data_IF_574091502181
#
_entry.id   IF_574091502181
#
_cell.length_a   1.000
_cell.length_b   1.000
_cell.length_c   1.000
_cell.angle_alpha   90.00
_cell.angle_beta   90.00
_cell.angle_gamma   90.00
#
_symmetry.space_group_name_H-M   'P 1'
#
loop_
_entity.id
_entity.type
_entity.pdbx_description
1 polymer ?
#
# COMPACT_ATOMS: atom_id res chain seq x y z
N UNK A 1 -1.45 2.40 -32.91
CA UNK A 1 0.03 1.67 -32.61
C UNK A 1 -0.20 0.25 -33.42
N UNK A 2 0.76 -0.10 -34.35
CA UNK A 2 0.98 -1.06 -35.03
C UNK A 2 2.23 -1.46 -34.53
N UNK A 3 2.11 -3.08 -33.60
CA UNK A 3 2.45 -3.74 -33.25
C UNK A 3 3.55 -4.49 -34.50
N UNK A 4 5.28 -4.18 -34.86
CA UNK A 4 5.85 -4.76 -35.13
C UNK A 4 5.51 -6.49 -35.62
N UNK A 5 5.42 -7.23 -36.68
CA UNK A 5 5.41 -8.78 -36.64
C UNK A 5 6.68 -9.02 -35.72
N UNK A 6 7.79 -8.48 -36.04
CA UNK A 6 8.87 -9.10 -35.16
C UNK A 6 9.04 -9.33 -33.86
N UNK A 7 7.90 -8.45 -33.41
CA UNK A 7 8.16 -8.51 -31.66
C UNK A 7 6.79 -9.35 -31.23
N UNK A 8 5.88 -9.45 -31.98
CA UNK A 8 5.15 -10.85 -31.42
C UNK A 8 5.97 -12.50 -31.49
N UNK A 9 6.53 -12.35 -32.76
CA UNK A 9 7.65 -13.92 -32.86
C UNK A 9 8.46 -13.71 -31.92
N UNK A 10 9.39 -13.09 -31.54
CA UNK A 10 10.16 -12.98 -30.57
C UNK A 10 9.95 -13.37 -29.12
N UNK A 11 8.69 -12.90 -29.14
CA UNK A 11 7.54 -13.74 -27.55
C UNK A 11 7.00 -14.82 -27.75
N UNK A 12 6.73 -15.18 -28.84
CA UNK A 12 6.71 -16.66 -29.29
C UNK A 12 7.25 -17.70 -28.95
N UNK A 13 8.85 -17.16 -29.96
CA UNK A 13 10.06 -18.40 -29.57
C UNK A 13 10.43 -18.44 -28.33
N UNK A 14 10.65 -17.07 -27.51
CA UNK A 14 11.12 -16.80 -26.44
C UNK A 14 10.12 -18.09 -25.38
N UNK A 15 8.86 -18.17 -25.81
CA UNK A 15 7.99 -18.89 -24.59
C UNK A 15 8.36 -20.54 -25.34
N UNK A 16 8.18 -20.64 -26.16
CA UNK A 16 8.63 -22.00 -26.44
C UNK A 16 9.73 -22.53 -26.18
N UNK A 17 11.07 -21.49 -25.91
CA UNK A 17 12.28 -22.31 -25.81
C UNK A 17 12.59 -22.39 -24.46
N UNK A 18 11.95 -21.62 -23.43
CA UNK A 18 11.39 -21.99 -21.91
C UNK A 18 11.00 -23.13 -21.72
N UNK A 19 9.69 -23.75 -22.27
CA UNK A 19 9.10 -25.18 -22.52
C UNK A 19 9.65 -26.37 -22.88
N UNK A 20 10.61 -26.04 -23.50
CA UNK A 20 11.62 -27.13 -24.10
C UNK A 20 12.85 -27.34 -22.98
N UNK A 21 13.62 -26.05 -22.64
CA UNK A 21 14.19 -26.38 -21.71
C UNK A 21 14.12 -26.96 -20.24
N UNK A 22 12.47 -26.69 -20.02
CA UNK A 22 12.57 -27.08 -18.61
C UNK A 22 11.68 -28.52 -18.60
N UNK A 23 11.83 -29.68 -20.14
CA UNK A 23 11.70 -30.67 -20.29
C UNK A 23 13.04 -32.01 -20.72
N UNK A 24 13.97 -31.02 -20.33
CA UNK A 24 15.40 -31.83 -21.14
C UNK A 24 15.79 -32.56 -19.78
N UNK A 25 16.44 -33.48 -19.98
CA UNK A 25 17.24 -34.43 -19.20
C UNK A 25 18.58 -34.41 -19.27
N UNK A 26 19.82 -34.93 -18.20
CA UNK A 26 20.55 -34.36 -17.70
C UNK A 26 21.90 -34.60 -19.32
N UNK A 27 21.33 -35.43 -19.74
CA UNK A 27 22.22 -35.28 -21.25
C UNK A 27 22.17 -34.35 -21.87
N UNK A 28 20.95 -34.01 -22.15
CA UNK A 28 20.89 -32.67 -23.10
C UNK A 28 21.98 -31.57 -22.52
N UNK A 29 21.71 -31.11 -20.93
CA UNK A 29 22.35 -30.27 -20.29
C UNK A 29 23.80 -30.34 -20.85
N UNK A 30 24.23 -31.78 -20.62
CA UNK A 30 25.86 -31.78 -20.92
C UNK A 30 26.24 -31.40 -22.50
N UNK A 31 25.35 -31.80 -23.05
CA UNK A 31 25.14 -31.53 -24.77
C UNK A 31 25.51 -29.82 -25.25
N UNK A 32 24.49 -29.11 -24.17
CA UNK A 32 24.29 -27.47 -24.64
C UNK A 32 25.25 -26.92 -24.07
N UNK A 33 26.40 -27.63 -23.10
CA UNK A 33 27.85 -27.64 -22.09
C UNK A 33 28.53 -27.16 -23.31
N UNK A 34 28.41 -28.15 -24.14
CA UNK A 34 29.58 -28.11 -25.15
C UNK A 34 29.68 -27.01 -25.92
N UNK A 35 27.98 -26.90 -26.54
CA UNK A 35 27.77 -25.83 -27.38
C UNK A 35 28.19 -24.60 -26.79
N UNK A 36 27.95 -23.90 -25.18
CA UNK A 36 28.47 -23.21 -24.80
C UNK A 36 29.81 -22.43 -24.49
N UNK A 37 30.35 -23.70 -24.70
CA UNK A 37 32.05 -23.13 -25.33
C UNK A 37 32.39 -22.74 -26.37
N UNK A 38 31.67 -22.35 -27.50
CA UNK A 38 31.66 -22.67 -28.85
C UNK A 38 31.25 -20.60 -28.89
N UNK A 39 30.75 -20.22 -27.89
CA UNK A 39 29.69 -19.05 -28.05
C UNK A 39 30.97 -17.88 -27.65
N UNK A 40 30.26 -16.56 -28.52
CA UNK A 40 31.50 -15.43 -27.98
C UNK A 40 30.56 -14.77 -27.23
N UNK A 41 31.72 -14.20 -26.00
CA UNK A 41 30.93 -13.67 -25.06
C UNK A 41 29.52 -12.82 -24.72
N UNK A 42 29.56 -11.86 -25.75
CA UNK A 42 28.49 -11.16 -25.61
C UNK A 42 26.82 -12.87 -25.84
N UNK A 43 27.06 -13.49 -26.55
CA UNK A 43 26.33 -14.88 -27.05
C UNK A 43 25.82 -15.21 -25.60
N UNK A 44 26.96 -15.45 -24.81
CA UNK A 44 26.87 -16.10 -23.38
C UNK A 44 26.40 -15.17 -22.69
N UNK A 45 26.38 -13.82 -22.58
CA UNK A 45 25.59 -12.88 -21.61
C UNK A 45 24.38 -12.72 -21.86
N UNK A 46 23.97 -12.61 -23.02
CA UNK A 46 22.59 -12.49 -23.31
C UNK A 46 21.68 -13.91 -23.15
N UNK A 47 22.70 -14.99 -23.23
CA UNK A 47 21.57 -16.02 -23.30
C UNK A 47 21.38 -16.39 -21.37
N UNK A 48 22.54 -15.59 -20.87
CA UNK A 48 22.23 -15.76 -19.45
C UNK A 48 20.88 -15.18 -18.72
N UNK A 49 21.16 -13.95 -19.50
CA UNK A 49 20.30 -13.05 -19.43
C UNK A 49 18.75 -13.61 -19.43
N UNK A 50 18.04 -13.66 -20.53
CA UNK A 50 17.54 -14.73 -20.92
C UNK A 50 16.75 -15.52 -20.33
N UNK A 51 18.10 -16.43 -19.50
CA UNK A 51 17.58 -17.46 -18.46
C UNK A 51 17.16 -17.02 -17.03
N UNK A 52 18.10 -16.08 -16.98
CA UNK A 52 17.13 -14.86 -15.53
C UNK A 52 15.89 -14.52 -15.32
N UNK A 53 15.89 -13.68 -16.82
CA UNK A 53 14.18 -13.14 -16.89
C UNK A 53 13.44 -14.43 -16.89
N UNK A 54 13.70 -15.42 -17.82
CA UNK A 54 12.62 -16.23 -17.54
C UNK A 54 12.66 -17.29 -15.86
N UNK A 55 13.76 -17.55 -15.28
CA UNK A 55 13.66 -17.81 -13.79
C UNK A 55 13.33 -17.01 -13.42
N UNK A 56 13.27 -15.68 -13.46
CA UNK A 56 12.20 -15.23 -12.89
C UNK A 56 10.96 -14.77 -12.53
N UNK A 57 10.54 -14.81 -13.59
CA UNK A 57 9.14 -14.73 -14.38
C UNK A 57 8.54 -16.26 -13.95
N UNK A 58 9.20 -17.32 -13.79
CA UNK A 58 8.54 -18.54 -13.43
C UNK A 58 8.24 -18.83 -12.20
N UNK A 59 9.45 -18.00 -11.32
CA UNK A 59 9.81 -18.05 -9.62
C UNK A 59 8.47 -16.96 -9.30
N UNK A 60 7.99 -15.32 -10.25
CA UNK A 60 7.00 -15.11 -9.98
C UNK A 60 5.64 -15.56 -10.06
N UNK A 61 6.17 -16.21 -11.44
CA UNK A 61 4.39 -17.04 -11.83
C UNK A 61 4.09 -18.34 -10.97
N UNK A 62 5.00 -19.05 -10.35
CA UNK A 62 4.34 -20.22 -9.70
C UNK A 62 3.98 -20.03 -8.05
N UNK A 63 4.44 -18.40 -7.74
CA UNK A 63 3.39 -17.93 -6.62
C UNK A 63 1.85 -18.29 -7.06
N UNK A 64 1.27 -18.08 -8.43
CA UNK A 64 0.05 -17.69 -8.52
C UNK A 64 -1.32 -18.72 -9.59
N UNK A 65 -0.53 -20.04 -9.72
CA UNK A 65 -0.88 -21.09 -10.03
C UNK A 65 -1.82 -21.99 -9.02
N UNK A 66 -2.12 -21.60 -7.85
CA UNK A 66 -3.07 -22.78 -7.16
C UNK A 66 -4.72 -21.86 -7.06
N UNK A 67 -5.36 -22.12 -7.67
CA UNK A 67 -7.11 -21.99 -7.13
C UNK A 67 -7.94 -20.72 -7.56
N UNK A 68 -7.96 -20.86 -9.11
CA UNK A 68 -9.12 -20.67 -9.62
C UNK A 68 -10.45 -21.16 -9.27
N UNK A 69 -11.33 -21.72 -8.20
CA UNK A 69 -12.32 -21.41 -8.11
C UNK A 69 -13.13 -20.75 -7.00
N UNK A 70 -14.06 -19.24 -7.81
CA UNK A 70 -14.29 -18.67 -7.38
C UNK A 70 -15.71 -18.53 -5.91
N UNK A 71 -15.23 -18.98 -4.97
CA UNK A 71 -15.79 -18.22 -3.81
C UNK A 71 -15.11 -17.37 -2.67
N UNK A 72 -16.00 -16.53 -2.68
CA UNK A 72 -15.61 -15.04 -1.82
C UNK A 72 -14.12 -15.40 -0.56
N UNK A 73 -13.34 -15.27 -0.59
CA UNK A 73 -12.35 -14.67 0.29
C UNK A 73 -11.06 -14.31 0.35
N UNK A 74 -10.77 -12.96 0.79
CA UNK A 74 -9.56 -12.08 0.87
C UNK A 74 -8.32 -12.99 0.84
N UNK A 75 -7.04 -12.31 0.47
CA UNK A 75 -5.45 -12.77 0.06
C UNK A 75 -5.67 -12.71 2.04
N UNK A 76 -4.75 -13.80 2.40
CA UNK A 76 -4.00 -14.25 3.94
C UNK A 76 -3.07 -13.26 4.23
N UNK A 77 -2.81 -12.32 5.28
CA UNK A 77 -2.15 -11.74 5.89
C UNK A 77 -0.79 -11.91 6.28
N UNK A 78 -0.05 -13.21 5.72
CA UNK A 78 0.93 -14.15 5.89
C UNK A 78 2.11 -14.02 5.03
N UNK A 79 2.08 -13.36 3.33
CA UNK A 79 2.94 -12.89 2.64
C UNK A 79 4.06 -11.54 3.09
N UNK A 80 2.71 -10.53 3.78
CA UNK A 80 3.49 -8.87 4.10
C UNK A 80 4.10 -9.23 5.46
N UNK A 81 4.03 -10.14 5.95
CA UNK A 81 4.65 -10.82 7.49
C UNK A 81 6.13 -10.63 7.55
N UNK A 82 6.74 -11.25 6.39
CA UNK A 82 8.63 -11.59 6.14
C UNK A 82 9.33 -10.54 5.78
N UNK A 83 8.59 -9.29 5.61
CA UNK A 83 9.43 -8.08 5.11
C UNK A 83 9.43 -7.19 6.41
N UNK A 84 8.28 -6.76 7.13
CA UNK A 84 8.34 -5.91 8.22
C UNK A 84 9.00 -6.68 9.34
N UNK A 85 9.02 -8.11 9.36
CA UNK A 85 9.92 -8.53 10.98
C UNK A 85 11.83 -8.01 10.72
N UNK A 86 12.27 -8.15 9.79
CA UNK A 86 13.73 -7.37 9.48
C UNK A 86 13.93 -6.29 9.54
N UNK A 87 12.55 -5.02 9.42
CA UNK A 87 12.99 -3.77 9.81
C UNK A 87 12.89 -3.54 11.24
N UNK A 88 11.71 -4.19 11.97
CA UNK A 88 11.68 -4.17 13.25
C UNK A 88 12.37 -4.41 14.40
N UNK A 89 13.40 -5.37 14.50
CA UNK A 89 14.24 -5.90 15.26
C UNK A 89 15.36 -4.85 16.24
N UNK A 90 15.06 -3.79 15.52
CA UNK A 90 16.46 -2.75 16.24
C UNK A 90 15.93 -1.99 16.96
N UNK A 91 14.81 -1.84 18.04
CA UNK A 91 15.54 -0.81 18.89
C UNK A 91 14.62 -1.28 20.37
N UNK A 92 14.44 -1.39 21.35
CA UNK A 92 14.08 -1.53 22.53
C UNK A 92 12.94 -0.36 23.22
N UNK A 93 11.75 -1.13 22.46
CA UNK A 93 10.76 0.16 23.49
C UNK A 93 10.63 0.18 24.91
N UNK A 94 11.34 1.32 25.26
CA UNK A 94 10.73 1.86 26.47
C UNK A 94 9.68 2.95 26.44
N UNK A 95 8.23 2.58 26.58
CA UNK A 95 7.19 3.26 26.64
C UNK A 95 5.60 2.94 26.15
N UNK A 96 5.21 2.24 27.05
CA UNK A 96 3.90 1.83 27.10
C UNK A 96 2.72 2.88 26.67
N UNK A 97 2.87 3.99 27.76
CA UNK A 97 1.87 5.26 27.20
C UNK A 97 2.29 6.14 26.70
N UNK A 98 3.17 6.04 26.25
CA UNK A 98 3.92 7.37 24.97
C UNK A 98 3.93 6.64 23.77
N UNK A 99 3.71 5.70 23.65
CA UNK A 99 3.59 5.18 22.42
C UNK A 99 2.13 4.60 22.16
N UNK A 100 1.36 4.21 23.57
CA UNK A 100 -0.24 4.35 23.16
C UNK A 100 -0.63 5.44 22.30
N UNK A 101 -0.54 6.70 23.00
CA UNK A 101 -0.97 8.17 22.63
C UNK A 101 -0.12 8.38 21.20
N UNK A 102 0.92 8.60 21.04
CA UNK A 102 1.41 8.31 19.57
C UNK A 102 0.50 7.76 18.41
N UNK A 103 0.45 6.41 18.67
CA UNK A 103 -0.47 5.60 17.92
C UNK A 103 -2.32 6.08 17.62
N UNK A 104 -2.64 6.55 18.90
CA UNK A 104 -4.07 7.04 19.11
C UNK A 104 -3.86 7.77 17.88
N UNK A 105 -2.64 9.31 17.86
CA UNK A 105 -2.89 10.38 17.54
C UNK A 105 -2.78 10.36 16.08
N UNK A 106 -1.42 9.43 15.64
CA UNK A 106 -1.70 8.61 14.22
C UNK A 106 -2.51 8.30 13.90
N UNK A 107 -3.31 7.14 14.07
CA UNK A 107 -4.94 6.69 13.76
C UNK A 107 -5.89 7.58 13.68
N UNK A 108 -5.69 8.55 14.68
CA UNK A 108 -7.04 9.57 14.61
C UNK A 108 -6.70 10.60 13.57
N UNK A 109 -5.93 10.69 13.27
CA UNK A 109 -4.96 11.38 11.91
C UNK A 109 -5.70 10.94 10.40
N UNK A 110 -5.70 9.70 10.29
CA UNK A 110 -6.09 9.06 9.26
C UNK A 110 -7.53 9.15 9.35
N UNK A 111 -8.13 8.97 10.48
CA UNK A 111 -9.57 8.36 11.04
C UNK A 111 -10.13 10.30 9.96
N UNK A 112 -9.56 11.44 10.69
CA UNK A 112 -10.32 12.87 9.92
C UNK A 112 -9.79 12.73 8.75
N UNK A 113 -8.38 12.57 8.34
CA UNK A 113 -8.24 12.69 6.77
C UNK A 113 -9.17 11.89 5.59
N UNK A 114 -9.61 10.70 6.10
CA UNK A 114 -10.51 9.86 5.11
C UNK A 114 -11.94 10.72 5.44
N UNK A 115 -12.37 11.06 6.55
CA UNK A 115 -13.66 11.94 6.66
C UNK A 115 -14.15 12.82 5.84
N UNK A 116 -12.78 13.53 6.32
CA UNK A 116 -13.06 14.98 5.46
C UNK A 116 -12.68 14.83 4.51
N UNK A 117 -12.14 14.04 3.56
CA UNK A 117 -11.96 13.68 2.38
C UNK A 117 -13.00 13.07 1.75
N UNK A 118 -14.85 12.88 2.18
CA UNK A 118 -15.87 12.27 2.12
C UNK A 118 -15.80 10.76 1.85
N UNK A 119 -14.62 9.90 2.11
CA UNK A 119 -14.18 8.76 2.40
C UNK A 119 -15.48 7.67 3.37
N UNK A 120 -15.51 6.62 3.65
CA UNK A 120 -16.12 6.68 4.49
C UNK A 120 -14.91 5.63 5.41
N UNK A 121 -15.11 5.53 6.82
CA UNK A 121 -14.39 4.98 7.75
C UNK A 121 -15.32 3.87 8.03
N UNK A 122 -15.16 2.77 8.15
CA UNK A 122 -15.88 1.91 9.08
C UNK A 122 -14.97 1.35 10.27
N UNK A 123 -13.71 1.37 10.56
CA UNK A 123 -13.60 0.61 11.73
C UNK A 123 -12.24 1.40 11.94
N UNK A 124 -11.72 1.71 13.01
CA UNK A 124 -10.63 1.95 13.59
C UNK A 124 -9.60 1.32 15.30
N UNK A 125 -8.95 1.07 14.96
CA UNK A 125 -8.21 -0.14 16.39
C UNK A 125 -6.86 0.68 16.57
N UNK A 126 -6.46 1.06 17.63
CA UNK A 126 -4.77 1.33 17.64
C UNK A 126 -3.86 0.40 18.55
N UNK A 127 -4.44 -1.28 18.91
CA UNK A 127 -4.04 -1.51 19.73
C UNK A 127 -2.77 -2.52 18.96
N UNK A 128 -1.68 -3.05 19.54
CA UNK A 128 -0.71 -4.01 18.90
C UNK A 128 -1.25 -5.34 18.08
N UNK A 129 -1.58 -5.70 16.80
CA UNK A 129 -1.85 -6.80 16.54
C UNK A 129 -0.94 -8.24 16.77
N UNK A 130 -1.70 -9.25 16.97
CA UNK A 130 -0.75 -10.43 17.13
C UNK A 130 0.60 -10.75 16.38
N UNK A 131 0.57 -9.88 14.79
CA UNK A 131 1.59 -9.61 13.22
C UNK A 131 2.77 -8.58 13.81
N UNK A 132 2.47 -8.10 14.79
CA UNK A 132 3.33 -6.83 15.11
C UNK A 132 3.21 -5.73 14.45
N UNK A 133 1.96 -5.69 13.64
CA UNK A 133 1.24 -4.58 13.41
C UNK A 133 0.64 -3.52 14.02
N UNK A 134 0.91 -2.20 14.18
CA UNK A 134 0.41 -1.55 15.10
C UNK A 134 -0.78 -0.50 14.80
N UNK A 135 -1.84 -0.74 15.32
CA UNK A 135 -3.15 0.40 15.00
C UNK A 135 -3.92 -0.72 13.43
N UNK A 136 -4.84 0.10 12.79
CA UNK A 136 -5.26 0.22 11.59
C UNK A 136 -6.83 0.89 11.82
N UNK A 137 -6.62 1.54 10.83
CA UNK A 137 -7.98 2.23 10.14
C UNK A 137 -8.61 1.38 8.85
N UNK A 138 -10.03 1.27 8.50
CA UNK A 138 -10.79 0.32 7.54
C UNK A 138 -11.29 1.52 6.94
N UNK A 139 -11.21 1.75 5.86
CA UNK A 139 -11.78 3.15 4.90
C UNK A 139 -12.05 1.97 3.76
N UNK A 140 -13.15 2.36 3.43
CA UNK A 140 -14.21 2.01 2.01
C UNK A 140 -15.04 2.77 1.08
N UNK A 141 -14.92 2.43 0.00
CA UNK A 141 -15.27 3.23 -1.16
C UNK A 141 -16.71 3.81 -1.04
N UNK A 142 -16.53 5.20 -0.78
CA UNK A 142 -17.84 5.93 -1.20
C UNK A 142 -18.19 5.75 -2.69
N UNK A 143 -19.46 5.05 -2.47
CA UNK A 143 -20.38 5.26 -4.15
C UNK A 143 -20.68 5.98 -4.78
N UNK A 144 -20.92 7.30 -3.67
CA UNK A 144 -20.97 8.94 -4.26
C UNK A 144 -19.66 9.62 -5.12
N UNK A 145 -18.45 8.85 -4.96
CA UNK A 145 -17.87 9.62 -5.02
C UNK A 145 -17.25 9.67 -6.49
N UNK A 146 -16.46 10.78 -7.49
CA UNK A 146 -16.18 10.17 -8.90
C UNK A 146 -14.35 9.19 -8.28
N UNK A 147 -14.17 8.77 -9.64
CA UNK A 147 -13.13 7.61 -8.97
C UNK A 147 -11.62 8.68 -8.50
N UNK A 148 -11.66 9.73 -9.24
CA UNK A 148 -10.60 10.62 -9.08
C UNK A 148 -10.48 11.23 -7.50
N UNK A 149 -11.50 11.91 -7.14
CA UNK A 149 -12.20 12.09 -5.64
C UNK A 149 -12.07 11.21 -4.77
N UNK A 150 -12.21 9.22 -5.06
CA UNK A 150 -12.07 8.66 -4.21
C UNK A 150 -10.48 8.62 -4.17
N UNK A 151 -9.81 7.96 -4.48
CA UNK A 151 -8.22 8.26 -4.50
C UNK A 151 -7.68 9.44 -4.62
N UNK A 152 -8.01 10.76 -4.41
CA UNK A 152 -7.71 11.31 -3.81
C UNK A 152 -7.90 11.67 -1.96
N UNK A 153 -8.79 11.06 -2.05
CA UNK A 153 -9.41 11.59 -0.85
C UNK A 153 -8.69 10.17 0.45
N UNK A 154 -8.38 8.80 -0.47
CA UNK A 154 -7.85 7.86 0.38
C UNK A 154 -6.25 8.34 0.04
N UNK A 155 -5.66 9.51 -0.96
CA UNK A 155 -3.99 9.67 -0.67
C UNK A 155 -3.96 10.75 0.48
N UNK A 156 -4.75 11.49 0.46
CA UNK A 156 -4.87 12.66 2.02
C UNK A 156 -5.05 11.59 3.37
N UNK A 157 -5.89 10.92 3.24
CA UNK A 157 -6.19 9.84 4.47
C UNK A 157 -5.25 8.90 4.73
N UNK A 158 -4.17 8.49 3.70
CA UNK A 158 -2.93 7.69 4.05
C UNK A 158 -1.74 8.52 4.23
N UNK A 159 -1.72 9.65 3.97
CA UNK A 159 -0.09 10.28 4.45
C UNK A 159 -0.57 11.25 5.64
N UNK A 160 -2.06 11.04 6.17
CA UNK A 160 -2.63 12.47 7.52
C UNK A 160 -1.71 11.76 8.62
N UNK A 161 -1.50 10.12 8.92
CA UNK A 161 -0.99 9.82 10.22
C UNK A 161 0.82 10.21 10.15
N UNK A 162 1.28 9.92 9.18
CA UNK A 162 2.66 10.20 8.56
C UNK A 162 2.71 12.45 9.15
N UNK A 163 1.93 12.64 8.63
CA UNK A 163 1.87 14.30 8.97
C UNK A 163 1.48 14.79 10.53
N UNK A 164 0.92 13.85 10.99
CA UNK A 164 0.66 13.98 12.19
C UNK A 164 2.01 13.37 13.29
N UNK A 165 2.68 12.56 12.82
CA UNK A 165 4.01 11.82 13.33
C UNK A 165 5.12 13.10 13.04
N UNK A 166 5.32 13.74 12.29
CA UNK A 166 6.27 14.70 11.61
C UNK A 166 5.70 15.90 12.98
N UNK A 167 4.37 16.42 12.79
CA UNK A 167 4.25 17.07 13.86
C UNK A 167 4.41 17.14 15.35
N UNK A 168 4.38 15.88 15.24
CA UNK A 168 5.37 15.62 17.07
C UNK A 168 7.19 15.19 16.94
N UNK A 169 7.53 15.20 16.09
CA UNK A 169 9.26 15.51 16.19
C UNK A 169 9.00 14.02 15.61
N UNK A 170 8.28 12.94 15.16
CA UNK A 170 8.49 11.72 14.97
C UNK A 170 9.27 11.63 13.60
N UNK A 171 10.12 10.78 13.71
CA UNK A 171 10.79 10.61 12.40
C UNK A 171 11.41 8.90 11.96
N UNK A 172 10.70 8.20 12.18
CA UNK A 172 10.94 6.78 12.07
C UNK A 172 10.12 5.98 10.80
N UNK A 173 10.29 4.98 10.75
CA UNK A 173 9.76 4.01 9.19
C UNK A 173 8.32 3.92 9.56
N UNK A 174 7.44 4.12 11.16
CA UNK A 174 6.49 3.62 11.32
C UNK A 174 5.27 3.25 10.15
N UNK A 175 5.41 4.78 9.31
CA UNK A 175 4.77 4.80 8.39
C UNK A 175 4.61 3.89 7.09
N UNK A 176 5.30 3.23 6.74
CA UNK A 176 6.11 2.56 5.66
C UNK A 176 4.63 1.66 5.25
N UNK A 177 3.77 1.18 5.99
CA UNK A 177 2.28 0.39 4.84
C UNK A 177 1.32 1.77 4.78
N UNK A 178 1.17 2.87 5.29
CA UNK A 178 0.57 4.01 4.53
C UNK A 178 0.98 4.71 3.36
N UNK A 179 2.65 5.11 3.47
CA UNK A 179 2.90 5.32 2.43
C UNK A 179 2.81 4.21 0.99
N UNK A 180 3.13 3.02 0.87
CA UNK A 180 2.61 2.37 0.18
C UNK A 180 1.46 2.21 -0.55
N UNK A 181 0.28 2.50 0.22
CA UNK A 181 -1.24 2.52 -0.05
C UNK A 181 -1.21 4.30 -0.45
N UNK A 182 -0.44 4.91 0.00
CA UNK A 182 -0.42 6.59 -0.81
C UNK A 182 0.34 6.23 -2.38
N UNK A 183 1.31 5.29 -2.22
CA UNK A 183 1.57 5.65 -4.04
C UNK A 183 0.64 4.37 -4.69
N UNK A 184 0.12 3.72 -3.89
CA UNK A 184 -1.01 3.00 -5.30
C UNK A 184 -2.26 4.12 -5.64
N UNK A 185 -2.41 5.23 -4.50
CA UNK A 185 -3.75 6.29 -4.89
C UNK A 185 -2.95 7.49 -5.58
N UNK A 186 -2.02 7.85 -5.46
CA UNK A 186 -0.72 8.51 -6.39
C UNK A 186 -1.13 8.04 -7.94
N UNK A 187 -0.83 6.48 -8.11
CA UNK A 187 -1.29 6.28 -9.72
C UNK A 187 -2.41 6.07 -10.26
N UNK A 188 -3.43 6.06 -8.95
CA UNK A 188 -4.82 5.78 -9.29
C UNK A 188 -5.35 7.66 -9.68
N UNK A 189 -4.60 8.01 -9.13
CA UNK A 189 -5.54 10.17 -9.81
C UNK A 189 -4.53 10.36 -10.83
N UNK A 190 -3.33 9.94 -11.38
CA UNK A 190 -2.95 9.99 -12.21
C UNK A 190 -3.62 9.47 -13.45
N UNK A 191 -3.94 7.95 -13.37
CA UNK A 191 -4.60 7.49 -14.47
C UNK A 191 -5.82 7.77 -14.80
N UNK A 192 -6.62 8.64 -14.12
CA UNK A 192 -7.98 9.35 -14.07
C UNK A 192 -7.61 10.47 -15.20
N UNK A 193 -6.40 10.86 -15.43
CA UNK A 193 -6.02 12.30 -16.10
C UNK A 193 -6.94 13.45 -15.72
N UNK A 194 -7.52 13.47 -14.84
CA UNK A 194 -8.13 14.52 -14.32
C UNK A 194 -7.70 15.16 -13.13
N UNK A 195 -8.01 16.03 -12.82
CA UNK A 195 -7.17 16.53 -11.10
C UNK A 195 -8.75 16.67 -10.48
N UNK A 196 -8.13 16.12 -9.32
CA UNK A 196 -9.04 16.16 -7.92
C UNK A 196 -9.67 17.79 -7.77
N UNK A 197 -11.01 17.65 -6.94
CA UNK A 197 -11.68 19.01 -6.31
C UNK A 197 -10.51 19.72 -5.86
N UNK A 198 -10.13 21.66 -6.19
CA UNK A 198 -9.85 21.79 -5.26
C UNK A 198 -8.10 21.55 -4.77
N UNK A 199 -7.59 20.71 -5.71
CA UNK A 199 -5.94 20.61 -6.85
C UNK A 199 -5.59 20.75 -7.64
N UNK A 200 -4.43 22.07 -7.67
CA UNK A 200 -4.53 22.76 -8.88
C UNK A 200 -3.06 22.69 -8.91
N UNK A 201 -2.47 21.89 -8.47
CA UNK A 201 -1.25 21.60 -8.53
C UNK A 201 -0.99 20.57 -10.27
N UNK A 202 0.18 19.92 -10.72
CA UNK A 202 0.54 19.05 -11.98
C UNK A 202 -0.29 17.59 -11.20
N UNK A 203 -0.45 16.99 -12.46
CA UNK A 203 -0.81 15.34 -12.05
C UNK A 203 0.80 14.20 -12.12
N UNK A 204 1.48 14.67 -11.28
CA UNK A 204 3.19 14.32 -11.56
C UNK A 204 2.83 13.51 -9.16
N UNK A 205 4.09 12.52 -9.70
CA UNK A 205 4.11 12.12 -8.26
C UNK A 205 4.31 12.72 -6.95
N UNK A 206 5.65 13.71 -7.38
CA UNK A 206 5.99 14.62 -6.11
C UNK A 206 4.92 15.33 -5.89
N UNK A 207 4.11 16.59 -7.27
CA UNK A 207 3.10 17.16 -6.66
C UNK A 207 2.02 16.79 -6.12
N UNK A 208 1.48 15.86 -6.25
CA UNK A 208 0.26 14.97 -5.19
C UNK A 208 0.81 14.54 -3.91
N UNK A 209 2.04 14.33 -3.72
CA UNK A 209 2.10 13.84 -2.43
C UNK A 209 2.44 15.19 -1.81
N UNK A 210 3.05 16.23 -2.09
CA UNK A 210 3.02 17.13 -1.77
C UNK A 210 1.57 18.05 -1.39
N UNK A 211 0.68 17.80 -2.49
CA UNK A 211 -0.54 18.47 -2.07
C UNK A 211 -1.21 18.03 -1.00
N UNK A 212 -1.08 16.49 -1.34
CA UNK A 212 -1.73 15.58 0.18
C UNK A 212 -1.40 16.06 1.16
N UNK A 213 -0.46 15.91 1.36
CA UNK A 213 0.44 16.39 2.60
C UNK A 213 0.19 17.66 2.87
N UNK A 214 0.29 18.68 2.05
CA UNK A 214 -0.68 20.00 2.44
C UNK A 214 -2.23 20.01 3.07
N UNK A 215 -2.78 19.26 2.24
CA UNK A 215 -4.02 18.90 2.27
C UNK A 215 -4.45 18.31 3.84
N UNK A 216 -3.69 17.27 4.34
CA UNK A 216 -3.99 16.64 5.13
C UNK A 216 -3.50 17.40 6.33
N UNK A 217 -2.56 18.69 6.19
CA UNK A 217 -2.05 19.22 7.49
C UNK A 217 -3.20 20.55 7.75
N UNK A 218 -4.16 21.19 6.74
CA UNK A 218 -5.05 21.30 6.95
C UNK A 218 -6.23 21.06 7.81
N UNK A 219 -6.24 19.62 6.83
CA UNK A 219 -7.91 18.92 7.43
C UNK A 219 -7.36 18.60 8.76
N UNK A 220 -6.28 18.44 9.42
CA UNK A 220 -5.67 18.38 10.58
C UNK A 220 -6.15 19.30 11.52
N UNK A 221 -6.04 20.99 10.88
CA UNK A 221 -5.70 22.04 11.75
C UNK A 221 -7.64 22.39 12.10
N UNK A 222 -8.15 22.30 10.42
CA UNK A 222 -9.42 22.65 10.79
C UNK A 222 -10.18 21.65 11.32
N UNK A 223 -9.99 20.80 11.92
CA UNK A 223 -10.61 19.61 12.45
C UNK A 223 -9.83 19.28 13.72
N UNK A 224 -8.99 19.92 14.09
CA UNK A 224 -8.47 19.66 15.67
C UNK A 224 -8.86 19.58 16.51
N UNK A 225 -10.03 20.02 16.89
CA UNK A 225 -11.41 19.15 17.73
C UNK A 225 -11.52 17.58 18.30
N UNK A 226 -11.91 17.57 16.68
CA UNK A 226 -12.10 15.73 16.52
C UNK A 226 -10.69 15.05 16.66
N UNK A 227 -10.06 15.48 16.30
CA UNK A 227 -8.92 14.68 15.83
C UNK A 227 -8.60 14.32 17.56
N UNK A 228 -8.12 15.44 18.27
CA UNK A 228 -8.08 14.92 19.67
C UNK A 228 -8.93 14.39 20.21
N UNK A 229 -10.35 14.65 19.98
CA UNK A 229 -11.65 13.73 20.74
C UNK A 229 -11.90 12.30 20.13
N UNK A 230 -10.89 12.26 18.90
CA UNK A 230 -11.08 10.51 18.42
C UNK A 230 -9.60 10.12 19.30
N UNK A 231 -8.50 10.68 18.99
CA UNK A 231 -7.73 10.25 19.77
C UNK A 231 -7.39 9.56 21.60
N UNK A 232 -8.28 10.39 21.67
CA UNK A 232 -8.60 10.60 23.60
C UNK A 232 -9.57 8.91 23.61
N UNK A 233 -10.44 8.87 22.43
CA UNK A 233 -11.28 7.80 22.50
C UNK A 233 -10.52 6.39 21.96
N UNK A 234 -9.58 6.47 21.17
CA UNK A 234 -8.32 5.33 21.44
C UNK A 234 -8.13 4.81 22.43
N UNK A 235 -7.72 5.96 23.02
CA UNK A 235 -6.66 5.30 24.29
C UNK A 235 -7.34 5.03 25.42
N UNK A 236 -8.60 5.39 25.71
CA UNK A 236 -10.04 5.32 26.51
C UNK A 236 -10.13 3.80 26.10
N UNK A 237 -10.39 3.82 24.61
CA UNK A 237 -10.92 1.89 24.04
C UNK A 237 -9.62 1.12 24.50
N UNK A 238 -8.48 1.47 24.35
CA UNK A 238 -7.53 0.77 24.13
C UNK A 238 -7.23 0.52 25.46
N UNK A 239 -7.18 0.75 26.52
CA UNK A 239 -7.26 0.44 28.02
C UNK A 239 -8.86 0.06 28.36
N UNK A 240 -9.64 -0.16 28.45
CA UNK A 240 -11.02 -1.20 27.87
C UNK A 240 -10.99 -2.36 27.82
N UNK A 241 -11.26 -3.48 28.81
CA UNK A 241 -11.69 -4.88 28.43
C UNK A 241 -12.63 -4.99 26.61
N UNK A 242 -12.87 -3.59 26.28
CA UNK A 242 -14.05 -4.23 25.06
C UNK A 242 -12.79 -4.46 23.10
N UNK A 243 -13.02 -5.74 23.33
CA UNK A 243 -12.90 -6.30 21.41
C UNK A 243 -13.35 -5.45 20.05
N UNK A 244 -14.21 -4.82 20.53
CA UNK A 244 -15.00 -4.58 19.19
C UNK A 244 -14.33 -3.19 19.10
N UNK A 245 -13.26 -2.43 17.62
CA UNK A 245 -13.39 -1.92 17.19
C UNK A 245 -14.22 -0.85 17.65
N UNK A 246 -13.64 0.83 17.11
CA UNK A 246 -14.21 1.89 17.06
C UNK A 246 -14.83 1.62 15.60
N UNK A 247 -16.01 2.61 15.92
CA UNK A 247 -16.74 2.20 14.18
C UNK A 247 -17.89 3.82 13.56
N UNK A 248 -18.40 3.59 12.93
CA UNK A 248 -19.09 4.39 12.11
C UNK A 248 -20.30 5.24 13.13
N UNK A 249 -20.58 4.44 14.16
CA UNK A 249 -21.35 5.20 15.14
C UNK A 249 -20.63 6.04 16.22
N UNK A 250 -19.56 5.78 16.49
CA UNK A 250 -18.54 6.07 17.76
C UNK A 250 -17.58 7.15 17.09
N UNK A 251 -17.96 7.61 15.61
CA UNK A 251 -17.76 8.94 14.94
C UNK A 251 -18.64 10.05 15.02
N UNK A 252 -20.14 9.42 14.55
CA UNK A 252 -21.48 10.03 14.64
C UNK A 252 -21.15 11.08 16.15
N UNK A 253 -21.29 10.41 16.88
CA UNK A 253 -21.24 10.79 18.34
C UNK A 253 -19.87 11.57 18.74
N UNK A 254 -18.81 11.81 18.17
CA UNK A 254 -17.66 12.64 18.17
C UNK A 254 -17.78 13.52 16.98
N UNK A 255 -18.86 13.92 16.20
CA UNK A 255 -19.19 15.28 15.40
C UNK A 255 -17.96 14.86 14.32
N UNK A 256 -17.94 13.89 13.97
CA UNK A 256 -16.61 13.51 12.73
C UNK A 256 -17.59 12.92 11.10
N UNK A 257 -18.49 12.22 11.40
CA UNK A 257 -19.21 12.28 10.81
C UNK A 257 -19.84 12.58 9.54
N UNK A 258 -20.01 13.85 10.23
CA UNK A 258 -20.30 14.96 9.40
C UNK A 258 -19.40 16.07 8.78
N UNK A 259 -18.32 15.92 8.87
CA UNK A 259 -17.51 16.75 7.73
C UNK A 259 -17.82 16.77 6.66
N UNK A 260 -18.55 18.29 6.34
CA UNK A 260 -19.51 18.11 4.91
C UNK A 260 -17.86 18.11 4.05
N UNK A 261 -18.40 17.42 2.83
CA UNK A 261 -17.32 17.78 2.03
C UNK A 261 -17.47 19.15 1.54
N UNK A 262 -16.66 20.19 1.95
CA UNK A 262 -16.96 21.44 1.32
C UNK A 262 -16.67 21.44 0.14
N UNK A 263 -17.94 21.26 -1.11
CA UNK A 263 -17.21 21.61 -2.29
C UNK A 263 -17.14 22.53 -3.20
#
# INVERSE_FOLDING_TARGET
>A
MRFSASEGLRTMLTAALVVLLLRWGPQQLVELSRVWGEWSAPQQATAVTYVLVVYVLLRSGRGVQRRVSWHLSAPSATALRAGSALASAAMPSAGGSLSLERRARHEAAHVVGFLASGVVVEEVDVRVRPDGSEGRVVAVDNKGLAPVEQAWGYLVGAVAGNVQDLRDGVHDGGSAVDMNTAQSQVWRVISCGVRPAGYDGPLTADALFEGARARAGEVLEQHRSAHEAVAARLVEYAESDSRVPLSGKDFDDLGVGRVPADV
#
